data_IF_231607217065
#
_entry.id   IF_231607217065
#
_cell.length_a   1.000
_cell.length_b   1.000
_cell.length_c   1.000
_cell.angle_alpha   90.00
_cell.angle_beta   90.00
_cell.angle_gamma   90.00
#
_symmetry.space_group_name_H-M   'P 1'
#
loop_
_entity.id
_entity.type
_entity.pdbx_description
1 polymer ?
#
# COMPACT_ATOMS: atom_id res chain seq x y z
N UNK A 1 -17.15 17.08 -0.54
CA UNK A 1 -17.73 17.00 -2.24
C UNK A 1 -17.42 15.53 -2.64
N UNK A 2 -16.55 14.80 -2.52
CA UNK A 2 -16.75 13.42 -2.44
C UNK A 2 -17.79 12.45 -1.46
N UNK A 3 -18.72 13.08 -0.89
CA UNK A 3 -19.58 12.28 -0.51
C UNK A 3 -20.83 12.82 -1.37
N UNK A 4 -20.94 14.22 -2.32
CA UNK A 4 -22.06 14.58 -3.29
C UNK A 4 -21.90 13.84 -4.18
N UNK A 5 -20.86 12.92 -4.87
CA UNK A 5 -20.81 12.13 -5.70
C UNK A 5 -20.81 10.69 -5.39
N UNK A 6 -20.59 10.14 -4.17
CA UNK A 6 -20.84 8.96 -3.71
C UNK A 6 -19.52 8.25 -4.04
N UNK A 7 -18.20 9.16 -3.92
CA UNK A 7 -17.06 9.04 -4.14
C UNK A 7 -16.10 8.41 -2.88
N UNK A 8 -15.29 7.41 -2.54
CA UNK A 8 -14.52 7.32 -2.04
C UNK A 8 -12.82 8.11 -1.93
N UNK A 9 -12.39 9.00 -1.38
CA UNK A 9 -11.52 9.56 -1.26
C UNK A 9 -10.54 8.16 -0.27
N UNK A 10 -9.25 8.54 -1.33
CA UNK A 10 -8.08 7.40 -0.67
C UNK A 10 -7.07 8.18 -0.23
N UNK A 11 -6.21 8.14 0.65
CA UNK A 11 -4.93 8.65 1.00
C UNK A 11 -4.10 7.29 0.77
N UNK A 12 -2.90 7.58 -0.02
CA UNK A 12 -1.07 6.79 -0.20
C UNK A 12 -0.48 7.01 0.73
N UNK A 13 -0.06 5.97 1.34
CA UNK A 13 1.59 6.01 2.36
C UNK A 13 2.16 6.69 1.47
N UNK A 14 2.75 8.01 1.33
CA UNK A 14 4.06 8.66 0.31
C UNK A 14 4.40 10.01 1.40
N UNK A 15 5.68 9.61 1.13
CA UNK A 15 6.56 11.17 2.15
C UNK A 15 6.88 10.77 3.57
N UNK A 16 6.52 12.27 4.03
CA UNK A 16 6.94 12.41 5.66
C UNK A 16 5.48 11.75 6.39
N UNK A 17 4.29 12.50 5.95
CA UNK A 17 3.37 12.25 7.23
C UNK A 17 2.64 10.76 6.81
N UNK A 18 2.28 10.16 6.00
CA UNK A 18 1.55 8.84 5.66
C UNK A 18 2.36 7.72 5.72
N UNK A 19 3.34 7.29 5.93
CA UNK A 19 4.48 6.42 5.68
C UNK A 19 4.07 5.73 6.86
N UNK A 20 3.70 5.69 7.59
CA UNK A 20 3.45 5.01 9.04
C UNK A 20 2.19 4.93 9.61
N UNK A 21 1.57 4.45 10.64
CA UNK A 21 0.52 3.89 11.24
C UNK A 21 -0.02 4.94 11.49
N UNK A 22 0.63 5.85 13.18
CA UNK A 22 0.54 6.70 13.73
C UNK A 22 -0.27 7.83 12.92
N UNK A 23 0.67 8.39 11.70
CA UNK A 23 0.70 9.21 10.87
C UNK A 23 -1.12 9.41 10.15
N UNK A 24 -0.97 8.09 9.52
CA UNK A 24 -2.46 7.81 8.89
C UNK A 24 -3.36 7.87 9.81
N UNK A 25 -3.58 7.29 10.73
CA UNK A 25 -4.89 6.93 11.52
C UNK A 25 -5.12 8.79 12.28
N UNK A 26 -3.84 9.35 12.63
CA UNK A 26 -4.12 11.21 12.82
C UNK A 26 -4.72 11.64 11.46
N UNK A 27 -4.60 11.68 10.56
CA UNK A 27 -4.95 11.76 8.84
C UNK A 27 -6.50 11.64 9.11
N UNK A 28 -6.81 10.17 9.74
CA UNK A 28 -8.52 9.65 9.38
C UNK A 28 -8.89 9.76 10.31
N UNK A 29 -8.38 10.18 11.53
CA UNK A 29 -9.60 10.99 12.57
C UNK A 29 -9.35 12.78 12.43
N UNK A 30 -8.96 13.21 11.42
CA UNK A 30 -9.31 14.56 11.08
C UNK A 30 -10.51 15.05 10.36
N UNK A 31 -11.85 13.64 9.81
CA UNK A 31 -12.76 13.82 9.45
C UNK A 31 -13.16 12.61 10.36
N UNK A 32 -14.53 13.16 9.99
CA UNK A 32 -15.81 11.89 10.59
C UNK A 32 -16.58 11.35 9.11
N UNK A 33 -16.10 12.05 7.80
CA UNK A 33 -16.49 11.21 6.70
C UNK A 33 -16.36 9.58 6.56
N UNK A 34 -17.45 8.78 5.94
CA UNK A 34 -17.03 7.77 5.83
C UNK A 34 -16.76 7.86 4.42
N UNK A 35 -16.68 8.48 3.74
CA UNK A 35 -15.76 8.63 2.15
C UNK A 35 -14.19 9.35 2.24
N UNK A 36 -13.90 9.30 3.67
CA UNK A 36 -11.86 9.63 3.51
C UNK A 36 -11.54 7.76 3.75
N UNK A 37 -10.69 7.11 3.42
CA UNK A 37 -10.32 5.68 3.49
C UNK A 37 -8.47 6.15 3.17
N UNK A 38 -8.01 4.47 3.16
CA UNK A 38 -6.83 4.34 2.55
C UNK A 38 -6.59 3.75 1.49
N UNK A 39 -5.79 4.10 0.12
CA UNK A 39 -5.18 3.44 -0.12
C UNK A 39 -3.55 2.95 0.09
N UNK A 40 -3.73 1.28 0.84
CA UNK A 40 -2.24 1.34 1.30
C UNK A 40 -1.37 0.62 0.13
N UNK A 41 -0.36 1.43 0.31
CA UNK A 41 0.91 1.07 -0.54
C UNK A 41 2.37 0.40 0.19
N UNK A 42 2.41 -1.25 -0.30
CA UNK A 42 2.78 -2.04 0.68
C UNK A 42 5.08 -1.19 0.63
N UNK A 43 4.86 -0.74 -1.02
CA UNK A 43 6.50 0.09 -0.95
C UNK A 43 6.94 0.95 -0.59
N UNK A 44 6.08 1.86 -0.60
CA UNK A 44 6.24 3.23 0.04
C UNK A 44 6.55 3.17 1.60
N UNK A 45 5.52 2.51 2.34
CA UNK A 45 5.69 1.90 3.72
C UNK A 45 7.12 1.72 3.97
N UNK A 46 7.42 0.11 3.37
CA UNK A 46 8.93 -0.36 3.59
C UNK A 46 9.99 0.73 3.30
N UNK A 47 9.74 1.55 2.35
CA UNK A 47 10.91 2.76 1.44
C UNK A 47 11.03 3.36 3.23
N UNK A 48 9.81 3.73 3.62
CA UNK A 48 10.22 4.44 4.67
C UNK A 48 10.30 4.23 5.66
N UNK A 49 10.91 2.91 6.17
CA UNK A 49 11.77 1.95 6.91
C UNK A 49 10.70 1.45 8.05
N UNK A 50 9.07 1.28 7.81
CA UNK A 50 8.37 0.71 8.54
C UNK A 50 7.92 -0.51 8.28
N UNK A 51 7.57 -1.75 8.83
CA UNK A 51 7.27 -2.49 8.70
C UNK A 51 5.43 -2.40 7.90
N UNK A 52 5.65 -3.13 6.36
CA UNK A 52 4.49 -3.20 6.32
C UNK A 52 3.37 -3.55 6.67
N UNK A 53 3.30 -5.13 7.36
CA UNK A 53 2.56 -5.74 7.48
C UNK A 53 1.70 -5.28 9.18
N UNK A 54 3.28 -5.41 9.81
CA UNK A 54 2.45 -4.15 11.68
C UNK A 54 1.62 -3.16 10.99
N UNK A 55 2.33 -2.24 9.90
CA UNK A 55 1.25 -0.98 9.52
C UNK A 55 -0.07 -1.22 8.74
N UNK A 56 -0.69 -2.12 7.90
CA UNK A 56 -1.37 -2.79 7.63
C UNK A 56 -2.18 -2.70 8.63
N UNK A 57 -1.97 -4.37 9.77
CA UNK A 57 -2.39 -4.50 10.67
C UNK A 57 -3.68 -3.41 11.62
N UNK A 58 -2.27 -2.12 12.05
CA UNK A 58 -2.64 -1.31 12.88
C UNK A 58 -4.20 -0.33 11.78
N UNK A 59 -3.75 -0.38 10.58
CA UNK A 59 -4.75 0.50 9.20
C UNK A 59 -5.84 -0.41 9.14
N UNK A 60 -5.85 -1.28 9.20
CA UNK A 60 -6.74 -2.19 8.66
C UNK A 60 -8.21 -1.98 8.46
N UNK A 61 -8.59 -1.28 8.80
CA UNK A 61 -10.43 -1.09 9.00
C UNK A 61 -10.37 0.23 8.33
N UNK A 62 -9.63 1.06 8.15
CA UNK A 62 -9.49 2.28 6.99
C UNK A 62 -8.83 1.85 5.60
N UNK A 63 -8.40 0.72 5.49
CA UNK A 63 -7.81 0.11 3.91
C UNK A 63 -9.35 -0.29 3.14
N UNK A 64 -9.35 0.48 2.00
CA UNK A 64 -10.56 0.17 0.88
C UNK A 64 -9.46 -0.07 -0.29
N UNK A 65 -8.49 0.07 -0.68
CA UNK A 65 -7.50 0.11 -1.76
C UNK A 65 -6.27 -0.21 -1.06
N UNK A 66 -5.66 -0.94 -2.20
CA UNK A 66 -4.32 -1.73 -2.03
C UNK A 66 -3.38 -1.46 -3.00
N UNK A 67 -1.96 -0.76 -3.58
CA UNK A 67 -1.24 -0.63 -4.60
C UNK A 67 -0.13 -1.63 -3.91
N UNK A 68 -0.23 -2.86 -4.65
CA UNK A 68 0.77 -3.69 -4.25
C UNK A 68 2.23 -3.31 -4.89
N UNK A 69 3.22 -2.47 -3.81
CA UNK A 69 4.53 -2.74 -4.92
C UNK A 69 5.43 -3.08 -3.94
N UNK A 70 6.78 -3.80 -5.06
CA UNK A 70 7.53 -4.29 -3.79
C UNK A 70 8.98 -3.81 -4.50
N UNK A 71 9.50 -3.49 -3.75
CA UNK A 71 11.09 -2.68 -3.44
C UNK A 71 12.10 -3.16 -2.93
N UNK A 72 13.46 -2.62 -3.52
CA UNK A 72 14.35 -3.20 -3.02
C UNK A 72 15.05 -2.65 -2.23
N UNK A 73 16.01 -2.63 -1.12
CA UNK A 73 17.12 -1.92 -0.17
C UNK A 73 17.66 -0.91 -0.99
N UNK A 74 17.84 -0.70 -2.48
CA UNK A 74 18.95 -0.47 -2.77
C UNK A 74 18.03 1.29 -3.53
N UNK A 75 16.58 1.08 -3.07
CA UNK A 75 15.96 1.72 -3.46
C UNK A 75 15.32 3.06 -2.58
N UNK A 76 15.76 2.70 -1.05
CA UNK A 76 15.60 4.15 -0.47
C UNK A 76 16.35 5.06 -0.33
N UNK A 77 17.25 5.33 -0.99
CA UNK A 77 18.27 6.06 -1.16
C UNK A 77 17.28 6.99 -2.20
N UNK A 78 16.69 6.82 -3.16
CA UNK A 78 16.16 7.47 -4.10
C UNK A 78 14.57 8.08 -3.25
N UNK A 79 14.25 7.37 -2.40
CA UNK A 79 12.41 7.40 -2.11
C UNK A 79 12.37 7.86 -0.81
N UNK A 80 13.32 8.13 0.03
CA UNK A 80 13.00 8.68 1.53
C UNK A 80 12.48 9.79 1.54
N UNK A 81 12.69 10.83 0.70
CA UNK A 81 11.78 11.95 0.83
C UNK A 81 10.19 12.13 -0.09
N UNK A 82 10.64 11.54 -1.26
CA UNK A 82 9.45 11.33 -2.25
C UNK A 82 9.35 9.97 -3.05
N UNK A 83 9.22 8.75 -2.11
CA UNK A 83 8.22 7.66 -2.38
C UNK A 83 9.29 7.14 -3.82
N UNK A 84 9.34 6.26 -3.60
CA UNK A 84 9.42 5.68 -5.37
C UNK A 84 8.20 5.54 -6.55
N UNK A 85 8.49 6.11 -7.14
CA UNK A 85 7.89 6.48 -8.98
C UNK A 85 6.96 5.05 -9.30
N UNK A 86 8.15 4.16 -8.81
CA UNK A 86 7.58 2.38 -9.38
C UNK A 86 8.78 1.42 -8.89
N UNK A 87 8.40 0.35 -8.33
CA UNK A 87 9.09 -0.71 -7.66
C UNK A 87 9.31 -1.78 -8.60
N UNK A 88 10.24 -3.24 -8.41
CA UNK A 88 10.36 -4.20 -8.90
C UNK A 88 9.48 -5.30 -9.29
N UNK A 89 9.22 -5.99 -10.02
CA UNK A 89 8.01 -6.93 -9.96
C UNK A 89 7.74 -7.56 -9.14
N UNK A 90 6.75 -8.02 -7.89
CA UNK A 90 6.38 -8.54 -6.90
C UNK A 90 6.58 -9.88 -7.34
N UNK A 91 7.60 -9.97 -5.47
CA UNK A 91 7.97 -11.48 -5.51
C UNK A 91 9.80 -10.97 -5.91
N UNK A 92 10.10 -10.05 -6.61
CA UNK A 92 11.79 -9.48 -6.69
C UNK A 92 11.85 -8.75 -5.86
N UNK A 93 11.06 -8.01 -5.58
CA UNK A 93 11.91 -7.25 -3.97
C UNK A 93 12.37 -7.77 -2.75
N UNK A 94 12.28 -6.86 -2.21
CA UNK A 94 12.24 -7.23 -0.38
C UNK A 94 10.79 -6.68 0.39
N UNK A 95 9.50 -6.51 0.05
CA UNK A 95 8.44 -6.71 0.74
C UNK A 95 7.86 -7.42 1.30
N UNK A 96 7.20 -8.04 2.60
CA UNK A 96 6.71 -9.23 2.95
C UNK A 96 5.35 -8.91 2.51
N UNK A 97 5.31 -9.13 1.30
CA UNK A 97 3.97 -9.18 0.35
C UNK A 97 2.75 -9.88 0.90
N UNK A 98 3.35 -11.21 0.96
CA UNK A 98 2.71 -12.50 1.80
C UNK A 98 2.01 -12.36 2.63
N UNK A 99 2.94 -11.51 3.75
CA UNK A 99 2.37 -11.20 5.08
C UNK A 99 1.19 -10.15 4.98
N UNK A 100 1.26 -9.35 4.58
CA UNK A 100 0.20 -8.46 3.69
C UNK A 100 -0.67 -9.06 3.25
N UNK A 101 -0.90 -9.95 2.01
CA UNK A 101 -2.04 -10.53 1.74
C UNK A 101 -2.57 -11.49 2.93
N UNK A 102 -1.72 -11.99 3.92
CA UNK A 102 -2.29 -13.11 4.98
C UNK A 102 -3.23 -11.97 5.70
N UNK A 103 -2.48 -10.74 6.22
CA UNK A 103 -3.50 -9.63 7.06
C UNK A 103 -4.80 -9.58 6.34
N UNK A 104 -5.05 -9.01 5.13
CA UNK A 104 -6.03 -8.57 4.03
C UNK A 104 -7.21 -9.83 3.95
N UNK A 105 -6.13 -10.96 3.86
CA UNK A 105 -7.48 -12.21 3.74
C UNK A 105 -7.78 -12.21 5.30
N UNK A 106 -7.30 -12.51 6.63
CA UNK A 106 -7.63 -12.44 7.69
C UNK A 106 -8.79 -11.16 8.12
N UNK A 107 -8.45 -10.42 7.57
CA UNK A 107 -9.92 -9.37 7.88
C UNK A 107 -10.98 -9.41 6.99
N UNK A 108 -10.70 -10.46 5.99
CA UNK A 108 -12.01 -10.51 5.26
C UNK A 108 -11.75 -9.57 3.87
N UNK A 109 -10.64 -8.74 3.63
CA UNK A 109 -10.70 -7.60 2.69
C UNK A 109 -11.37 -8.17 1.02
N UNK A 110 -12.29 -7.19 0.54
CA UNK A 110 -12.64 -7.64 -0.69
C UNK A 110 -12.86 -6.60 -1.64
N UNK A 111 -11.67 -5.58 -1.40
CA UNK A 111 -11.39 -4.45 -2.35
C UNK A 111 -10.16 -4.85 -3.51
N UNK A 112 -9.84 -4.10 -4.18
CA UNK A 112 -8.49 -3.89 -4.90
C UNK A 112 -7.26 -4.21 -4.86
N UNK A 113 -6.83 -5.22 -5.35
CA UNK A 113 -4.88 -5.26 -5.41
C UNK A 113 -4.66 -4.63 -6.84
N UNK A 114 -4.29 -3.74 -6.60
CA UNK A 114 -3.27 -2.89 -7.55
C UNK A 114 -1.94 -3.22 -8.22
N UNK A 115 -1.56 -3.34 -8.81
CA UNK A 115 0.08 -3.66 -8.91
C UNK A 115 0.06 -2.54 -9.82
N UNK A 116 1.55 -2.13 -8.94
CA UNK A 116 2.10 -0.94 -9.48
C UNK A 116 4.22 -1.46 -9.67
N UNK A 117 4.20 -0.98 -10.84
CA UNK A 117 5.37 -1.85 -11.43
C UNK A 117 6.28 -1.16 -12.95
N UNK A 118 6.79 -1.24 -12.61
CA UNK A 118 7.75 -0.78 -14.61
C UNK A 118 7.90 -1.48 -15.20
N UNK A 119 6.58 -1.08 -15.78
CA UNK A 119 6.39 -1.64 -17.57
C UNK A 119 5.87 -2.77 -17.78
N UNK A 120 5.48 -3.37 -18.77
CA UNK A 120 4.18 -4.62 -18.78
C UNK A 120 5.25 -5.90 -18.62
N UNK A 121 6.65 -5.71 -18.98
CA UNK A 121 7.54 -7.46 -18.23
C UNK A 121 7.64 -7.85 -16.91
N UNK A 122 7.21 -6.27 -16.23
CA UNK A 122 6.87 -6.88 -14.95
C UNK A 122 6.09 -7.00 -14.26
N UNK A 123 5.19 -6.40 -14.72
CA UNK A 123 3.66 -6.66 -14.50
C UNK A 123 3.19 -7.92 -15.15
N UNK A 124 3.40 -9.03 -15.86
CA UNK A 124 3.09 -9.94 -16.11
C UNK A 124 3.99 -11.11 -15.05
N UNK A 125 5.39 -10.89 -14.75
CA UNK A 125 6.04 -11.69 -13.78
C UNK A 125 5.28 -11.65 -12.08
N UNK A 126 4.91 -10.19 -11.82
CA UNK A 126 3.77 -10.06 -10.97
C UNK A 126 3.17 -10.55 -10.89
N UNK A 127 2.18 -10.59 -11.54
CA UNK A 127 0.60 -11.28 -12.03
C UNK A 127 1.19 -12.79 -12.05
N UNK A 128 1.81 -13.77 -12.20
CA UNK A 128 2.09 -14.70 -12.46
C UNK A 128 2.54 -15.08 -10.57
N UNK A 129 3.18 -14.13 -10.12
CA UNK A 129 3.72 -14.49 -8.68
C UNK A 129 2.26 -14.32 -7.85
N UNK A 130 1.56 -13.35 -8.18
CA UNK A 130 0.21 -13.18 -7.36
C UNK A 130 -0.55 -14.58 -7.35
N UNK A 131 -0.51 -14.88 -8.68
CA UNK A 131 -1.36 -15.90 -9.33
C UNK A 131 -1.56 -17.46 -8.35
N UNK A 132 -0.17 -17.33 -8.10
CA UNK A 132 0.31 -18.63 -6.80
C UNK A 132 -0.08 -18.33 -5.23
N UNK A 133 -0.23 -16.84 -4.86
CA UNK A 133 -0.40 -16.89 -3.23
C UNK A 133 -2.04 -16.50 -3.28
N UNK A 134 -2.64 -16.08 -4.19
CA UNK A 134 -3.67 -15.92 -3.65
C UNK A 134 -5.06 -17.03 -3.89
#
# INVERSE_FOLDING_TARGET
MAENYNITLTIEPHGYYTTNAEGLLKIMNLSDSDRLAINFDTGNVTIAGNDPVETLKAIINHVVYVHLKDVTRGMAAEGEEFGVVAGVAIGEGEVDIKGCIDVLKGHGYEGYLSIECSGVDQLKRSIEYMRKLL
#
